data_IF_367931440451
#
_entry.id   IF_367931440451
#
_cell.length_a   1.000
_cell.length_b   1.000
_cell.length_c   1.000
_cell.angle_alpha   90.00
_cell.angle_beta   90.00
_cell.angle_gamma   90.00
#
_symmetry.space_group_name_H-M   'P 1'
#
loop_
_entity.id
_entity.type
_entity.pdbx_description
1 polymer ?
#
# COMPACT_ATOMS: atom_id res chain seq x y z
N UNK A 1 3.15 -1.51 -22.00
CA UNK A 1 3.75 -0.75 -21.15
C UNK A 1 2.68 0.09 -20.19
N UNK A 2 2.74 -0.03 -18.78
CA UNK A 2 1.07 0.67 -18.25
C UNK A 2 1.45 1.96 -18.23
N UNK A 3 1.72 2.57 -18.49
CA UNK A 3 2.04 4.18 -18.02
C UNK A 3 2.39 4.52 -17.02
N UNK A 4 2.24 4.20 -15.84
CA UNK A 4 2.04 4.00 -14.03
C UNK A 4 2.84 4.77 -13.77
N UNK A 5 3.13 5.76 -13.23
CA UNK A 5 4.32 5.89 -12.21
C UNK A 5 4.37 5.38 -11.23
N UNK A 6 5.72 4.17 -10.62
CA UNK A 6 5.28 3.58 -9.68
C UNK A 6 6.27 3.81 -8.63
N UNK A 7 5.65 4.20 -7.36
CA UNK A 7 6.90 4.72 -5.86
C UNK A 7 7.31 3.65 -5.34
N UNK A 8 8.22 2.78 -4.92
CA UNK A 8 9.19 1.51 -4.24
C UNK A 8 9.48 2.15 -2.83
N UNK A 9 8.18 2.24 -1.52
CA UNK A 9 8.66 2.70 -0.39
C UNK A 9 9.65 1.84 0.29
N UNK A 10 11.02 2.41 0.71
CA UNK A 10 12.47 1.29 1.15
C UNK A 10 11.95 1.67 2.83
N UNK A 11 10.84 0.85 3.28
CA UNK A 11 10.99 0.65 4.36
C UNK A 11 11.79 0.03 5.65
N UNK A 12 11.82 0.55 6.93
CA UNK A 12 12.99 -0.62 7.45
C UNK A 12 12.19 -1.78 8.16
N UNK A 13 13.64 -2.75 7.47
CA UNK A 13 13.21 -4.29 7.93
C UNK A 13 13.41 -4.95 9.13
N UNK A 14 13.14 -5.92 9.54
CA UNK A 14 13.60 -6.68 10.56
C UNK A 14 15.25 -7.02 10.68
N UNK A 15 16.28 -6.64 12.04
CA UNK A 15 15.66 -6.44 12.86
C UNK A 15 15.63 -5.11 13.21
N UNK A 16 16.09 -4.13 12.27
CA UNK A 16 16.38 -2.60 12.84
C UNK A 16 14.75 -1.95 13.03
N UNK A 17 13.62 -2.43 12.10
CA UNK A 17 12.44 -1.90 12.45
C UNK A 17 11.63 -3.29 12.86
N UNK A 18 10.48 -2.90 12.78
CA UNK A 18 9.09 -3.71 13.06
C UNK A 18 7.71 -3.51 12.09
N UNK A 19 6.71 -4.02 12.68
CA UNK A 19 5.39 -4.16 11.51
C UNK A 19 5.01 -2.55 11.89
N UNK A 20 5.35 -1.74 12.93
CA UNK A 20 4.76 -0.40 13.09
C UNK A 20 5.95 0.35 11.86
N UNK A 21 6.84 0.54 12.44
CA UNK A 21 7.34 0.92 11.63
C UNK A 21 7.76 0.89 10.07
N UNK A 22 7.51 0.16 9.59
CA UNK A 22 7.23 -0.47 7.98
C UNK A 22 5.90 0.27 7.78
N UNK A 23 4.68 -0.24 8.47
CA UNK A 23 3.27 0.43 8.43
C UNK A 23 3.46 2.21 8.35
N UNK A 24 4.42 2.75 9.07
CA UNK A 24 4.65 4.20 9.29
C UNK A 24 5.05 4.85 8.13
N UNK A 25 6.49 3.86 7.47
CA UNK A 25 6.77 4.46 6.32
C UNK A 25 6.22 3.79 5.23
N UNK A 26 5.62 2.64 5.05
CA UNK A 26 4.52 2.70 3.86
C UNK A 26 3.04 3.85 4.08
N UNK A 27 2.47 3.93 5.35
CA UNK A 27 1.42 5.17 5.10
C UNK A 27 2.33 6.67 4.72
N UNK A 28 3.90 7.15 5.30
CA UNK A 28 4.59 8.11 5.05
C UNK A 28 4.27 8.51 3.39
N UNK A 29 5.16 7.04 2.78
CA UNK A 29 5.13 7.27 1.31
C UNK A 29 3.53 7.54 0.63
N UNK A 30 2.92 6.58 0.82
CA UNK A 30 1.12 6.84 0.33
C UNK A 30 0.79 8.46 0.78
N UNK A 31 0.98 9.04 1.98
CA UNK A 31 0.62 10.03 1.95
C UNK A 31 1.63 11.27 1.05
N UNK A 32 2.84 10.96 1.05
CA UNK A 32 3.95 12.11 0.41
C UNK A 32 3.54 11.82 -1.05
N UNK A 33 2.74 10.39 -2.11
CA UNK A 33 2.19 10.55 -3.18
C UNK A 33 1.16 11.11 -3.53
N UNK A 34 0.36 10.96 -2.56
CA UNK A 34 -1.19 11.42 -2.49
C UNK A 34 -1.10 13.15 -2.95
N UNK A 35 0.11 13.66 -2.53
CA UNK A 35 0.41 15.28 -2.38
C UNK A 35 1.40 15.64 -3.09
N UNK A 36 2.34 15.04 -3.95
CA UNK A 36 3.05 14.94 -4.57
C UNK A 36 3.51 14.48 -5.65
N UNK A 37 2.41 13.14 -6.11
CA UNK A 37 2.45 12.28 -7.26
C UNK A 37 2.35 13.19 -8.38
N UNK A 38 2.55 12.46 -9.23
CA UNK A 38 2.11 13.84 -10.69
C UNK A 38 1.25 14.05 -11.19
N UNK A 39 1.37 15.67 -11.34
CA UNK A 39 0.66 16.65 -11.25
C UNK A 39 0.61 16.90 -13.32
N UNK A 40 -1.07 17.14 -13.77
CA UNK A 40 -0.98 17.94 -14.79
C UNK A 40 -0.89 18.95 -14.72
N UNK A 41 -0.12 19.69 -15.57
CA UNK A 41 -0.08 21.33 -15.64
C UNK A 41 -1.00 21.64 -15.90
N UNK A 42 -2.21 21.26 -16.43
CA UNK A 42 -3.60 21.46 -16.75
C UNK A 42 -4.52 21.18 -15.40
N UNK A 43 -4.64 22.22 -15.00
CA UNK A 43 -5.72 22.54 -13.49
C UNK A 43 -7.12 21.66 -13.29
N UNK A 44 -7.38 20.88 -14.73
CA UNK A 44 -8.72 20.54 -15.01
C UNK A 44 -8.61 19.19 -15.23
N UNK A 45 -7.84 18.65 -15.20
CA UNK A 45 -7.58 17.00 -15.24
C UNK A 45 -8.01 16.25 -13.86
N UNK A 46 -8.69 15.30 -13.53
CA UNK A 46 -8.89 14.67 -12.51
C UNK A 46 -7.68 13.97 -12.30
N UNK A 47 -7.37 14.18 -11.08
CA UNK A 47 -6.02 13.40 -10.13
C UNK A 47 -5.80 11.41 -10.86
N UNK A 48 -4.68 11.49 -11.63
CA UNK A 48 -4.91 9.63 -11.50
C UNK A 48 -4.87 9.04 -10.12
N UNK A 49 -5.59 7.62 -9.94
CA UNK A 49 -5.75 7.17 -9.08
C UNK A 49 -4.55 6.64 -8.58
N UNK A 50 -4.85 6.57 -7.32
CA UNK A 50 -3.26 5.58 -6.62
C UNK A 50 -4.42 4.33 -6.49
N UNK A 51 -3.02 3.44 -6.73
CA UNK A 51 -3.18 1.74 -6.43
C UNK A 51 -2.31 1.30 -5.83
N UNK A 52 -2.47 0.04 -4.78
CA UNK A 52 -1.65 -0.04 -3.51
C UNK A 52 -1.60 -1.28 -4.21
N UNK A 53 -0.16 -2.30 -3.85
CA UNK A 53 0.25 -3.54 -4.35
C UNK A 53 1.55 -4.10 -3.99
N UNK A 54 1.59 -5.36 -3.79
CA UNK A 54 2.98 -5.83 -3.24
C UNK A 54 3.29 -7.20 -3.51
N UNK A 55 3.47 -8.08 -3.41
CA UNK A 55 4.08 -9.43 -3.20
C UNK A 55 4.56 -10.30 -1.99
N UNK A 56 4.35 -11.44 -1.97
CA UNK A 56 4.72 -11.75 -0.39
C UNK A 56 4.31 -11.19 0.77
N UNK A 57 5.03 -11.03 1.64
CA UNK A 57 5.42 -9.86 3.04
C UNK A 57 4.71 -8.40 2.01
N UNK A 58 5.38 -8.03 1.45
CA UNK A 58 5.12 -6.95 0.80
C UNK A 58 3.48 -6.84 0.54
N UNK A 59 2.87 -8.01 -0.25
CA UNK A 59 1.53 -7.83 -0.09
C UNK A 59 0.56 -7.68 0.57
N UNK A 60 0.74 -8.53 1.89
CA UNK A 60 0.56 -8.54 3.18
C UNK A 60 0.58 -7.06 3.41
N UNK A 61 1.63 -6.31 4.03
CA UNK A 61 1.44 -4.90 4.28
C UNK A 61 0.83 -4.13 3.49
N UNK A 62 1.16 -4.23 1.94
CA UNK A 62 0.12 -3.35 1.19
C UNK A 62 -1.26 -3.58 1.47
N UNK A 63 -1.78 -4.65 1.67
CA UNK A 63 -3.21 -5.03 2.48
C UNK A 63 -3.75 -4.32 3.61
N UNK A 64 -2.84 -4.57 4.44
CA UNK A 64 -3.00 -4.01 5.47
C UNK A 64 -3.08 -2.35 5.86
N UNK A 65 -1.76 -1.73 5.01
CA UNK A 65 -2.36 -0.36 4.52
C UNK A 65 -3.41 -0.01 4.09
N UNK A 66 -4.29 -0.24 3.31
CA UNK A 66 -5.70 -0.26 2.65
C UNK A 66 -6.70 -0.76 3.52
N UNK A 67 -6.42 -1.44 4.54
CA UNK A 67 -7.53 -1.86 5.58
C UNK A 67 -6.98 -0.30 6.86
N UNK A 68 -6.04 -0.16 7.01
CA UNK A 68 -6.14 0.78 7.62
C UNK A 68 -6.08 2.34 7.34
N UNK A 69 -6.28 2.58 6.16
CA UNK A 69 -6.94 3.87 5.42
C UNK A 69 -8.41 3.97 5.47
N UNK A 70 -9.41 2.38 5.28
CA UNK A 70 -10.60 2.27 5.28
C UNK A 70 -10.82 2.57 6.62
N UNK A 71 -10.37 1.70 7.46
CA UNK A 71 -10.51 2.05 9.00
C UNK A 71 -10.42 3.27 9.78
N UNK A 72 -9.55 4.00 9.59
CA UNK A 72 -9.44 5.03 9.67
C UNK A 72 -9.01 6.34 8.76
N UNK A 73 -10.43 6.61 8.54
CA UNK A 73 -9.98 7.64 7.38
C UNK A 73 -9.39 8.95 7.02
N UNK A 74 -9.87 9.50 8.81
CA UNK A 74 -8.94 10.81 9.44
C UNK A 74 -7.75 10.63 9.55
N UNK A 75 -7.08 9.60 9.93
CA UNK A 75 -5.63 9.61 9.32
C UNK A 75 -5.43 9.70 8.36
N UNK A 76 -5.93 9.68 7.46
CA UNK A 76 -5.50 9.65 5.71
C UNK A 76 -6.40 11.22 5.21
N UNK A 77 -6.67 12.04 6.19
CA UNK A 77 -6.98 13.19 5.65
C UNK A 77 -5.92 14.19 4.89
N UNK A 78 -6.24 14.05 3.65
CA UNK A 78 -5.60 15.04 2.40
C UNK A 78 -6.15 15.97 2.72
N UNK A 79 -5.60 16.72 2.79
CA UNK A 79 -5.92 18.66 3.38
C UNK A 79 -7.56 19.15 3.70
N UNK A 80 -7.79 19.78 4.19
CA UNK A 80 -9.24 20.24 4.33
C UNK A 80 -9.35 21.05 2.67
N UNK A 81 -8.67 21.19 2.18
CA UNK A 81 -8.72 22.03 0.91
C UNK A 81 -8.88 20.93 -0.28
N UNK A 82 -8.53 19.96 -0.10
CA UNK A 82 -8.18 18.69 -0.91
C UNK A 82 -9.81 18.17 -1.05
N UNK A 83 -10.68 18.93 -1.98
CA UNK A 83 -11.60 18.18 -2.76
C UNK A 83 -11.35 17.43 -4.16
N UNK A 84 -9.94 17.25 -4.07
CA UNK A 84 -9.34 16.55 -5.17
C UNK A 84 -8.38 15.15 -4.51
N UNK A 85 -8.72 15.23 -3.44
CA UNK A 85 -8.02 13.73 -3.24
C UNK A 85 -7.60 12.78 -3.07
N UNK A 86 -6.61 12.13 -3.98
CA UNK A 86 -6.44 10.96 -4.39
C UNK A 86 -7.16 9.95 -4.01
N UNK A 87 -7.83 9.06 -4.10
CA UNK A 87 -8.42 7.47 -3.58
C UNK A 87 -8.03 6.58 -3.87
N UNK A 88 -7.63 6.01 -3.03
CA UNK A 88 -7.12 4.29 -3.48
C UNK A 88 -7.81 3.85 -4.00
N UNK A 89 -8.01 3.75 -5.63
CA UNK A 89 -9.17 3.20 -6.44
C UNK A 89 -9.38 1.32 -6.33
N UNK A 90 -7.93 0.71 -5.71
CA UNK A 90 -7.81 -0.76 -5.22
C UNK A 90 -6.02 -1.09 -5.04
N UNK A 91 -6.45 -2.38 -4.92
CA UNK A 91 -4.83 -3.19 -4.71
C UNK A 91 -4.65 -3.69 -5.60
N UNK A 92 -3.60 -4.65 -5.81
CA UNK A 92 -3.21 -5.83 -6.15
C UNK A 92 -1.93 -6.30 -5.39
N UNK A 93 -2.35 -8.02 -5.75
CA UNK A 93 -1.54 -8.84 -4.88
C UNK A 93 -1.14 -9.57 -5.05
N UNK A 94 0.28 -10.07 -5.04
CA UNK A 94 1.09 -11.10 -6.04
C UNK A 94 1.39 -12.18 -4.88
N UNK A 95 0.81 -13.53 -4.71
CA UNK A 95 1.05 -14.26 -3.46
C UNK A 95 1.27 -13.33 -2.14
N UNK A 96 0.33 -13.06 -1.59
CA UNK A 96 0.44 -12.12 -0.16
C UNK A 96 0.57 -12.98 0.39
N UNK A 97 1.01 -12.90 1.58
CA UNK A 97 0.69 -13.16 2.69
C UNK A 97 0.52 -12.71 3.94
N UNK A 98 -0.54 -13.20 4.02
CA UNK A 98 -1.84 -12.31 5.11
C UNK A 98 -2.35 -13.07 6.56
N UNK A 99 -1.46 -14.32 6.17
CA UNK A 99 -1.76 -14.81 7.62
C UNK A 99 -0.07 -15.43 8.12
N UNK A 100 0.14 -15.17 9.49
CA UNK A 100 1.00 -15.09 10.19
C UNK A 100 1.22 -16.44 10.95
N UNK A 101 -0.07 -17.01 11.05
CA UNK A 101 -0.40 -18.34 12.19
C UNK A 101 0.21 -19.07 11.36
N UNK A 102 0.30 -19.39 9.64
CA UNK A 102 0.75 -20.29 9.19
C UNK A 102 -0.28 -21.66 9.28
N UNK A 103 -1.01 -21.79 9.45
CA UNK A 103 -2.19 -22.48 10.10
C UNK A 103 -3.27 -23.19 8.85
N UNK A 104 -3.02 -22.46 8.13
CA UNK A 104 -3.78 -23.29 6.50
C UNK A 104 -3.40 -24.63 5.99
N UNK A 105 -4.40 -25.13 5.90
CA UNK A 105 -4.30 -26.45 4.80
C UNK A 105 -3.15 -26.64 3.74
N UNK A 106 -2.72 -25.40 2.81
CA UNK A 106 -1.78 -25.05 2.14
C UNK A 106 -0.62 -25.40 2.80
N UNK A 107 -0.47 -24.64 3.82
CA UNK A 107 0.74 -24.34 4.92
C UNK A 107 1.24 -26.29 5.27
N UNK A 108 0.51 -27.26 5.04
CA UNK A 108 0.66 -28.16 5.53
C UNK A 108 0.51 -29.35 4.70
N UNK A 109 -0.02 -29.09 3.13
CA UNK A 109 0.01 -29.74 2.21
C UNK A 109 1.33 -29.27 1.27
N UNK A 110 1.75 -28.65 1.16
CA UNK A 110 2.85 -27.68 0.24
C UNK A 110 3.74 -27.07 1.18
N UNK A 111 4.65 -27.39 2.60
CA UNK A 111 5.21 -27.13 3.11
C UNK A 111 6.59 -28.07 2.60
N UNK A 112 6.27 -29.35 2.06
CA UNK A 112 6.82 -30.51 1.81
C UNK A 112 6.84 -30.97 0.08
N UNK A 113 6.45 -30.25 -0.55
CA UNK A 113 5.79 -30.82 -1.76
C UNK A 113 6.72 -30.43 -2.46
N UNK A 114 7.38 -31.70 -2.96
CA UNK A 114 9.08 -31.60 -3.71
C UNK A 114 8.49 -31.80 -5.47
#
# INVERSE_FOLDING_TARGET
KSGAMVMVPDYPLLPVGNYSTMMAAAKSALLWLSHNGPWDECKHRRHPPILVGGDSAGGGTALSLILEVKKNPESFKMSPDDRTGRVIAGGFFFSPWTNLVCDTPDYYHHAFAK
#
